data_IF_666967494394
#
_entry.id   IF_666967494394
#
_cell.length_a   1.000
_cell.length_b   1.000
_cell.length_c   1.000
_cell.angle_alpha   90.00
_cell.angle_beta   90.00
_cell.angle_gamma   90.00
#
_symmetry.space_group_name_H-M   'P 1'
#
loop_
_entity.id
_entity.type
_entity.pdbx_description
1 polymer ?
#
# COMPACT_ATOMS: atom_id res chain seq x y z
N UNK A 1 -6.85 -1.67 -17.36
CA UNK A 1 -6.41 -3.21 -17.02
C UNK A 1 -6.94 -3.46 -15.85
N UNK A 2 -6.60 -4.74 -15.86
CA UNK A 2 -6.95 -5.53 -14.78
C UNK A 2 -6.04 -6.50 -13.94
N UNK A 3 -5.34 -6.26 -12.60
CA UNK A 3 -4.86 -6.93 -12.35
C UNK A 3 -5.26 -8.17 -10.86
N UNK A 4 -4.23 -9.98 -11.31
CA UNK A 4 -5.02 -10.39 -10.18
C UNK A 4 -4.03 -10.79 -9.37
N UNK A 5 -4.08 -11.95 -8.50
CA UNK A 5 -2.67 -12.42 -7.58
C UNK A 5 -2.80 -13.19 -8.56
N UNK A 6 -1.08 -14.17 -8.15
CA UNK A 6 -0.61 -14.89 -9.18
C UNK A 6 -0.98 -16.39 -9.31
N UNK A 7 -1.74 -16.96 -8.23
CA UNK A 7 -2.45 -18.10 -8.05
C UNK A 7 -3.77 -17.60 -7.67
N UNK A 8 -4.95 -18.65 -8.49
CA UNK A 8 -6.13 -19.07 -7.97
C UNK A 8 -6.47 -19.46 -7.07
N UNK A 9 -5.42 -20.33 -6.71
CA UNK A 9 -5.34 -21.74 -5.24
C UNK A 9 -5.24 -20.91 -4.04
N UNK A 10 -5.40 -21.40 -2.96
CA UNK A 10 -4.67 -21.38 -1.87
C UNK A 10 -3.01 -21.68 -1.71
N UNK A 11 -1.83 -20.79 -1.55
CA UNK A 11 -0.31 -20.53 -1.86
C UNK A 11 -0.07 -20.84 -0.36
N UNK A 12 -1.01 -20.80 1.02
CA UNK A 12 -0.77 -20.52 2.21
C UNK A 12 -0.31 -22.32 2.59
N UNK A 13 1.19 -22.86 3.17
CA UNK A 13 1.53 -23.92 2.83
C UNK A 13 0.76 -24.54 4.54
N UNK A 14 0.10 -23.99 5.39
CA UNK A 14 -0.58 -24.16 6.47
C UNK A 14 -2.04 -24.60 6.34
N UNK A 15 -2.47 -24.31 5.07
CA UNK A 15 -3.64 -24.57 4.06
C UNK A 15 -3.84 -25.77 3.80
N UNK A 16 -4.58 -26.83 3.83
CA UNK A 16 -4.44 -28.20 3.20
C UNK A 16 -5.91 -27.97 1.93
N UNK A 17 -6.28 -26.68 1.81
CA UNK A 17 -7.43 -26.13 0.73
C UNK A 17 -6.57 -26.57 -0.92
N UNK A 18 -6.92 -27.27 -1.75
CA UNK A 18 -6.86 -27.46 -2.73
C UNK A 18 -7.96 -27.45 -4.27
N UNK A 19 -8.90 -26.11 -3.29
CA UNK A 19 -10.03 -26.12 -4.65
C UNK A 19 -9.77 -24.18 -4.36
N UNK A 20 -10.25 -23.95 -5.41
CA UNK A 20 -10.02 -22.99 -6.14
C UNK A 20 -10.11 -21.95 -4.94
N UNK A 21 -10.03 -20.30 -5.05
CA UNK A 21 -10.15 -19.36 -4.23
C UNK A 21 -11.72 -18.70 -4.58
N UNK A 22 -12.07 -17.91 -3.35
CA UNK A 22 -13.28 -17.25 -4.24
C UNK A 22 -12.83 -16.25 -4.67
N UNK A 23 -13.54 -15.33 -5.83
CA UNK A 23 -13.23 -14.35 -6.15
C UNK A 23 -14.26 -12.97 -5.44
N UNK A 24 -13.54 -11.88 -4.79
CA UNK A 24 -14.03 -10.59 -4.31
C UNK A 24 -14.50 -9.67 -5.69
N UNK A 25 -15.01 -8.69 -4.64
CA UNK A 25 -15.51 -7.52 -5.67
C UNK A 25 -14.28 -7.09 -6.73
N UNK A 26 -14.26 -6.74 -7.71
CA UNK A 26 -13.09 -5.94 -8.35
C UNK A 26 -12.95 -4.34 -6.89
N UNK A 27 -11.82 -4.07 -7.12
CA UNK A 27 -11.70 -2.58 -6.81
C UNK A 27 -11.49 -1.88 -7.58
N UNK A 28 -11.68 -0.68 -8.08
CA UNK A 28 -10.91 0.42 -8.76
C UNK A 28 -9.95 1.05 -8.31
N UNK A 29 -8.72 0.72 -8.85
CA UNK A 29 -7.40 1.76 -8.64
C UNK A 29 -6.84 2.60 -9.83
N UNK A 30 -5.53 3.09 -9.72
CA UNK A 30 -5.06 4.43 -10.62
C UNK A 30 -3.78 3.61 -10.62
N UNK A 31 -3.04 3.73 -11.98
CA UNK A 31 -1.85 3.25 -11.77
C UNK A 31 -1.02 4.20 -12.72
N UNK A 32 0.01 4.82 -12.09
CA UNK A 32 0.78 6.14 -12.44
C UNK A 32 1.83 5.20 -13.58
N UNK A 33 2.00 5.48 -14.25
CA UNK A 33 3.04 4.99 -15.68
C UNK A 33 3.84 5.89 -16.23
N UNK A 34 5.10 6.43 -16.77
CA UNK A 34 5.65 7.08 -17.54
C UNK A 34 5.17 7.22 -18.66
N UNK A 35 5.38 6.38 -19.97
CA UNK A 35 4.53 6.25 -20.88
C UNK A 35 3.46 6.26 -21.37
N UNK A 36 2.20 6.33 -20.42
CA UNK A 36 0.91 6.63 -20.67
C UNK A 36 0.48 7.31 -19.70
N UNK A 37 1.03 8.02 -18.72
CA UNK A 37 0.31 8.81 -17.59
C UNK A 37 -0.71 8.25 -16.80
N UNK A 38 -2.08 8.38 -16.20
CA UNK A 38 -2.38 8.20 -14.92
C UNK A 38 -3.53 7.37 -15.43
N UNK A 39 -3.84 5.96 -15.40
CA UNK A 39 -4.30 4.51 -16.37
C UNK A 39 -5.32 3.93 -15.01
N UNK A 40 -6.55 4.46 -15.58
CA UNK A 40 -7.67 3.66 -14.96
C UNK A 40 -7.49 2.12 -14.50
N UNK A 41 -7.70 1.68 -13.48
CA UNK A 41 -7.39 -0.20 -13.64
C UNK A 41 -8.13 -1.19 -12.51
N UNK A 42 -8.45 -2.43 -12.45
CA UNK A 42 -9.43 -2.64 -11.72
C UNK A 42 -8.74 -3.93 -10.75
N UNK A 43 -7.84 -3.41 -9.65
CA UNK A 43 -7.68 -4.63 -8.76
C UNK A 43 -8.54 -6.03 -8.93
N UNK A 44 -8.20 -7.23 -8.54
CA UNK A 44 -8.93 -8.42 -7.75
C UNK A 44 -8.51 -9.29 -6.76
N UNK A 45 -9.32 -9.35 -5.90
CA UNK A 45 -9.08 -10.07 -4.53
C UNK A 45 -9.33 -11.21 -4.71
N UNK A 46 -8.45 -12.35 -4.33
CA UNK A 46 -9.18 -13.33 -4.05
C UNK A 46 -9.07 -14.10 -2.47
N UNK A 47 -10.24 -14.68 -1.93
CA UNK A 47 -10.22 -14.87 -0.69
C UNK A 47 -10.20 -16.61 -0.53
N UNK A 48 -9.06 -16.96 0.39
CA UNK A 48 -9.58 -18.29 0.88
C UNK A 48 -10.72 -18.51 2.18
N UNK A 49 -11.25 -18.93 2.13
CA UNK A 49 -12.03 -19.20 3.52
C UNK A 49 -12.03 -19.91 5.02
N UNK A 50 -10.85 -20.86 4.23
CA UNK A 50 -10.59 -21.84 5.05
C UNK A 50 -9.43 -21.32 5.88
N UNK A 51 -8.25 -20.69 5.79
CA UNK A 51 -7.34 -19.88 6.46
C UNK A 51 -7.71 -18.72 6.72
N UNK A 52 -8.61 -17.87 5.90
CA UNK A 52 -8.71 -16.21 6.17
C UNK A 52 -7.80 -15.84 5.73
N UNK A 53 -7.07 -15.82 4.56
CA UNK A 53 -5.90 -15.88 3.54
C UNK A 53 -6.37 -14.70 2.46
N UNK A 54 -6.07 -13.42 2.99
CA UNK A 54 -7.11 -12.81 1.32
C UNK A 54 -5.95 -12.32 0.70
N UNK A 55 -5.93 -12.45 -0.61
CA UNK A 55 -4.32 -12.38 -1.92
C UNK A 55 -4.63 -11.13 -2.45
N UNK A 56 -3.99 -10.37 -2.90
CA UNK A 56 -4.10 -9.51 -3.37
C UNK A 56 -2.84 -9.78 -4.55
N UNK A 57 -2.99 -9.22 -5.40
CA UNK A 57 -1.57 -8.58 -6.86
C UNK A 57 -0.29 -9.16 -5.98
N UNK A 58 -0.26 -8.38 -5.16
CA UNK A 58 1.61 -8.09 -4.64
C UNK A 58 1.59 -8.94 -3.63
N UNK A 59 0.43 -9.21 -2.45
CA UNK A 59 1.04 -9.60 -1.36
C UNK A 59 -0.16 -10.73 -0.99
N UNK A 60 -0.25 -11.43 0.21
CA UNK A 60 -1.53 -11.93 0.62
C UNK A 60 -1.17 -11.76 2.20
N UNK A 61 -2.40 -11.12 2.29
CA UNK A 61 -2.83 -10.88 3.86
C UNK A 61 -3.24 -11.96 4.72
N UNK A 62 -2.81 -12.16 6.06
CA UNK A 62 -3.49 -13.15 7.05
C UNK A 62 -3.09 -12.42 8.42
N UNK A 63 -3.98 -12.86 9.22
CA UNK A 63 -3.81 -12.46 10.66
C UNK A 63 -3.14 -10.79 10.63
N UNK A 64 -3.39 -9.97 9.89
CA UNK A 64 -2.89 -8.34 10.12
C UNK A 64 -1.52 -8.42 9.66
N UNK A 65 -1.15 -9.28 8.73
CA UNK A 65 0.48 -9.63 8.21
C UNK A 65 0.57 -9.35 6.93
N UNK A 66 1.25 -8.50 6.15
CA UNK A 66 1.34 -8.49 4.33
C UNK A 66 2.60 -9.39 4.25
N UNK A 67 2.43 -10.50 3.62
CA UNK A 67 3.01 -11.44 3.17
C UNK A 67 3.60 -11.30 1.39
N UNK A 68 4.33 -10.36 1.03
CA UNK A 68 4.62 -10.38 -0.61
C UNK A 68 4.73 -11.74 -1.44
N UNK A 69 4.30 -12.21 -2.31
CA UNK A 69 4.85 -13.18 -3.25
C UNK A 69 6.23 -13.50 -3.53
N UNK A 70 6.79 -14.82 -3.11
CA UNK A 70 8.12 -15.14 -4.05
C UNK A 70 8.43 -14.95 -5.32
N UNK A 71 9.28 -14.46 -5.75
CA UNK A 71 9.64 -14.30 -7.10
C UNK A 71 10.27 -13.22 -7.34
N UNK A 72 10.19 -12.81 -9.27
CA UNK A 72 10.56 -11.23 -9.84
C UNK A 72 9.84 -9.81 -8.31
N UNK A 73 10.78 -9.07 -8.66
CA UNK A 73 9.99 -7.51 -7.94
C UNK A 73 8.61 -7.24 -9.05
N UNK A 74 7.54 -7.14 -8.58
CA UNK A 74 6.47 -7.19 -9.45
C UNK A 74 6.35 -5.41 -10.08
N UNK A 75 6.11 -5.89 -11.83
CA UNK A 75 6.14 -4.77 -12.47
C UNK A 75 5.17 -3.56 -11.93
N UNK A 76 4.31 -4.04 -11.29
CA UNK A 76 3.61 -2.82 -10.62
C UNK A 76 3.30 -2.85 -9.46
N UNK A 77 3.63 -1.59 -7.97
CA UNK A 77 3.80 -2.09 -6.66
C UNK A 77 2.40 -1.13 -6.03
N UNK A 78 2.12 -1.71 -5.01
CA UNK A 78 0.39 -1.33 -4.65
C UNK A 78 0.85 -0.50 -3.43
N UNK A 79 0.45 0.79 -3.45
CA UNK A 79 0.64 1.96 -2.57
C UNK A 79 -0.55 2.43 -1.91
N UNK A 80 -0.97 1.38 -0.85
CA UNK A 80 -1.84 2.37 -0.33
C UNK A 80 -2.06 2.99 0.98
N UNK A 81 -2.72 3.90 1.11
CA UNK A 81 -2.89 4.83 2.05
C UNK A 81 -1.11 4.79 2.99
N UNK A 82 -0.35 5.35 2.57
CA UNK A 82 1.03 5.69 3.31
C UNK A 82 1.68 7.06 3.44
N UNK A 83 1.94 7.59 4.01
CA UNK A 83 2.34 9.12 4.46
C UNK A 83 3.60 8.97 4.76
N UNK A 84 4.66 9.79 3.51
CA UNK A 84 5.96 10.70 3.82
C UNK A 84 6.67 11.77 3.05
N UNK A 85 7.34 12.22 2.84
CA UNK A 85 7.70 13.78 1.96
C UNK A 85 8.06 13.44 0.64
N UNK A 86 7.95 13.17 -0.57
CA UNK A 86 8.91 13.22 -1.83
C UNK A 86 8.17 13.97 -2.68
N UNK A 87 8.00 15.52 -2.25
CA UNK A 87 7.29 16.75 -3.11
C UNK A 87 7.78 16.93 -4.23
N UNK A 88 9.13 16.70 -4.87
CA UNK A 88 9.13 17.09 -6.21
C UNK A 88 9.13 16.44 -7.00
N UNK A 89 9.26 14.81 -7.31
CA UNK A 89 8.91 13.83 -7.99
C UNK A 89 7.61 13.74 -8.26
N UNK A 90 6.49 14.08 -7.50
CA UNK A 90 4.86 13.56 -7.63
C UNK A 90 4.62 15.52 -8.25
N UNK A 91 5.48 16.56 -7.85
CA UNK A 91 5.11 17.65 -8.58
C UNK A 91 5.62 17.36 -10.65
N UNK A 92 6.40 16.86 -10.46
CA UNK A 92 7.10 16.94 -11.97
C UNK A 92 6.13 15.88 -12.74
N UNK A 93 5.89 14.84 -12.17
CA UNK A 93 5.14 13.92 -12.29
C UNK A 93 3.97 14.70 -13.05
N UNK A 94 2.86 15.26 -12.33
CA UNK A 94 1.83 16.13 -12.08
C UNK A 94 1.64 17.19 -13.05
N UNK A 95 2.72 17.72 -13.03
CA UNK A 95 3.11 19.14 -14.36
C UNK A 95 3.01 18.45 -15.42
N UNK A 96 3.82 17.45 -15.41
CA UNK A 96 3.73 16.46 -17.02
C UNK A 96 2.56 16.10 -17.88
N UNK A 97 1.95 15.22 -16.70
CA UNK A 97 0.88 14.57 -17.34
C UNK A 97 -0.33 14.55 -16.75
N UNK A 98 -0.66 15.38 -15.87
CA UNK A 98 -1.64 15.83 -15.24
C UNK A 98 -3.21 16.71 -15.92
N UNK A 99 -2.37 17.71 -17.25
CA UNK A 99 -3.57 18.28 -17.90
C UNK A 99 -5.00 17.89 -18.84
N UNK A 100 -4.39 16.62 -19.20
CA UNK A 100 -5.03 15.91 -20.36
C UNK A 100 -6.03 14.93 -19.43
N UNK A 101 -5.74 14.13 -17.96
CA UNK A 101 -6.74 12.83 -17.84
C UNK A 101 -7.94 13.48 -17.34
N UNK A 102 -7.80 14.72 -15.69
CA UNK A 102 -9.01 14.33 -14.85
C UNK A 102 -10.50 14.82 -15.49
N UNK A 103 -10.30 15.22 -16.85
CA UNK A 103 -11.97 15.22 -17.73
C UNK A 103 -12.49 13.70 -17.89
N UNK A 104 -11.43 12.83 -18.75
CA UNK A 104 -12.05 11.82 -18.75
C UNK A 104 -12.21 10.61 -17.77
N UNK A 105 -11.14 10.99 -16.86
CA UNK A 105 -12.00 10.29 -15.14
C UNK A 105 -13.21 10.55 -14.45
N UNK A 106 -13.48 11.87 -14.66
CA UNK A 106 -14.59 12.32 -13.90
C UNK A 106 -15.91 11.43 -14.96
N UNK A 107 -15.57 11.87 -16.05
CA UNK A 107 -16.82 11.32 -17.50
C UNK A 107 -16.66 9.81 -17.22
N UNK A 108 -16.04 8.87 -16.80
CA UNK A 108 -15.74 7.71 -16.91
C UNK A 108 -16.55 6.66 -14.83
N UNK A 109 -16.94 7.98 -14.47
CA UNK A 109 -17.63 7.06 -13.20
C UNK A 109 -16.50 6.87 -12.10
N UNK A 110 -14.93 7.55 -12.13
CA UNK A 110 -14.18 6.88 -11.63
C UNK A 110 -13.74 7.56 -10.23
N UNK A 111 -13.62 7.00 -9.07
CA UNK A 111 -14.07 7.83 -7.84
C UNK A 111 -12.57 8.12 -6.86
N UNK A 112 -11.55 7.79 -8.34
CA UNK A 112 -10.37 8.28 -8.01
C UNK A 112 -9.53 9.31 -8.41
N UNK A 113 -9.02 10.48 -7.77
CA UNK A 113 -8.39 11.42 -8.44
C UNK A 113 -7.22 10.73 -9.42
N UNK A 114 -6.70 11.72 -9.96
CA UNK A 114 -5.44 11.44 -11.14
C UNK A 114 -3.81 12.12 -10.38
N UNK A 115 -4.24 12.55 -8.99
CA UNK A 115 -3.10 13.67 -8.53
C UNK A 115 -2.42 12.51 -7.88
N UNK A 116 -0.75 12.45 -8.58
CA UNK A 116 0.00 11.61 -7.51
C UNK A 116 0.41 12.66 -6.20
N UNK A 117 0.53 11.71 -5.03
CA UNK A 117 0.91 12.30 -4.26
C UNK A 117 2.69 12.04 -3.76
N UNK A 118 3.34 12.96 -3.29
CA UNK A 118 4.40 13.07 -2.83
C UNK A 118 4.64 11.48 -1.92
N UNK A 119 3.42 11.01 -0.84
CA UNK A 119 3.62 9.90 -0.31
C UNK A 119 3.86 8.55 -1.20
N UNK A 120 2.43 8.32 -2.16
CA UNK A 120 2.83 7.28 -3.00
C UNK A 120 4.25 7.06 -3.39
N UNK A 121 4.80 8.26 -4.09
CA UNK A 121 6.40 8.30 -4.36
C UNK A 121 7.08 7.40 -3.38
N UNK A 122 6.93 7.94 -2.10
CA UNK A 122 7.97 7.17 -0.92
C UNK A 122 7.84 6.06 -0.65
N UNK A 123 6.15 5.37 -0.53
CA UNK A 123 6.12 4.43 -0.11
C UNK A 123 6.23 3.28 -0.80
N UNK A 124 6.44 3.42 -2.55
CA UNK A 124 6.78 3.21 -3.66
C UNK A 124 8.65 2.96 -3.05
N UNK A 125 8.80 4.02 -3.20
CA UNK A 125 10.80 3.97 -2.74
C UNK A 125 11.09 2.67 -1.51
N UNK A 126 10.37 3.31 -0.69
CA UNK A 126 10.73 2.16 0.74
C UNK A 126 9.96 0.51 0.58
N UNK A 127 8.87 0.48 -0.20
CA UNK A 127 8.48 -0.37 -0.46
C UNK A 127 9.50 -1.41 -1.25
N UNK A 128 9.79 -1.31 -2.40
CA UNK A 128 10.78 -1.29 -3.69
C UNK A 128 12.22 -2.19 -3.10
N UNK A 129 12.76 -1.06 -2.24
CA UNK A 129 14.24 -0.74 -1.76
C UNK A 129 14.21 -2.22 -0.78
N UNK A 130 13.29 -2.71 0.01
CA UNK A 130 13.12 -3.76 0.94
C UNK A 130 12.39 -5.16 0.33
N UNK A 131 11.44 -5.01 -0.58
CA UNK A 131 11.54 -5.84 -1.54
C UNK A 131 12.56 -6.51 -2.44
N UNK A 132 13.89 -5.50 -2.79
CA UNK A 132 15.14 -5.90 -3.15
C UNK A 132 15.80 -6.43 -2.21
N UNK A 133 15.85 -5.23 -1.11
CA UNK A 133 17.29 -6.32 -0.01
C UNK A 133 16.79 -7.74 0.21
N UNK A 134 14.99 -7.79 0.29
CA UNK A 134 14.65 -9.51 0.63
C UNK A 134 14.89 -10.42 -0.55
N UNK A 135 14.64 -10.44 -2.08
CA UNK A 135 15.06 -10.60 -3.06
C UNK A 135 16.72 -11.39 -2.95
N UNK A 136 17.42 -10.14 -2.55
CA UNK A 136 18.94 -10.42 -2.99
C UNK A 136 19.36 -11.59 -1.89
N UNK A 137 18.39 -12.02 -0.60
CA UNK A 137 18.76 -12.62 0.57
C UNK A 137 18.36 -13.95 0.24
N UNK A 138 17.00 -13.79 -0.60
CA UNK A 138 16.32 -15.10 -0.83
C UNK A 138 15.28 -15.66 0.65
N UNK A 139 15.33 -13.89 0.94
CA UNK A 139 14.02 -14.22 2.32
C UNK A 139 12.85 -13.43 1.75
N UNK A 140 11.85 -13.79 2.72
CA UNK A 140 10.67 -13.37 2.37
C UNK A 140 10.06 -11.91 3.11
N UNK A 141 9.94 -10.66 2.47
CA UNK A 141 9.42 -9.73 2.94
C UNK A 141 8.04 -9.81 3.93
N UNK A 142 7.83 -9.56 5.29
CA UNK A 142 6.54 -9.98 5.99
C UNK A 142 6.63 -8.53 6.63
N UNK A 143 5.55 -7.66 6.71
CA UNK A 143 4.89 -6.26 6.99
C UNK A 143 3.86 -5.83 7.59
N UNK A 144 3.44 -5.31 8.70
CA UNK A 144 2.01 -5.61 9.99
C UNK A 144 1.65 -4.69 9.22
N UNK A 145 0.36 -5.09 8.45
CA UNK A 145 -1.14 -4.59 7.47
C UNK A 145 -1.75 -3.52 7.97
N UNK A 146 -1.66 -3.91 9.29
CA UNK A 146 -2.22 -2.19 10.17
C UNK A 146 -1.73 -0.81 10.24
N UNK A 147 0.29 -1.20 10.27
CA UNK A 147 1.14 -0.53 11.17
C UNK A 147 2.13 -0.23 10.23
N UNK A 148 1.87 0.44 9.13
CA UNK A 148 3.36 1.28 8.35
C UNK A 148 4.08 2.41 9.28
N UNK A 149 2.74 2.80 10.11
CA UNK A 149 3.29 4.34 10.58
C UNK A 149 4.15 4.66 11.99
N UNK A 150 4.96 3.36 12.10
CA UNK A 150 5.71 3.09 13.47
C UNK A 150 7.37 2.77 12.66
N UNK A 151 7.45 2.55 11.38
CA UNK A 151 8.76 2.02 11.16
C UNK A 151 9.51 3.97 10.87
N UNK A 152 8.96 4.74 10.97
CA UNK A 152 9.59 5.53 10.93
C UNK A 152 9.94 6.58 12.14
N UNK A 153 8.92 6.22 13.01
CA UNK A 153 8.98 6.53 14.92
C UNK A 153 10.69 5.93 15.04
N UNK A 154 11.14 5.18 14.41
CA UNK A 154 12.69 4.32 15.25
C UNK A 154 13.94 5.67 14.64
N UNK A 155 13.83 7.31 14.88
CA UNK A 155 15.22 7.86 15.37
C UNK A 155 15.26 7.66 17.03
N UNK A 156 15.20 6.78 17.35
CA UNK A 156 15.63 6.47 19.15
C UNK A 156 16.90 5.93 18.98
N UNK A 157 17.65 5.81 18.27
CA UNK A 157 18.71 5.15 18.84
C UNK A 157 20.07 6.03 19.59
N UNK A 158 19.48 6.25 20.53
CA UNK A 158 20.42 6.97 21.71
C UNK A 158 21.90 5.76 22.64
N UNK A 159 22.76 5.57 22.12
CA UNK A 159 23.90 5.27 22.60
C UNK A 159 24.28 5.59 24.05
N UNK A 160 24.32 5.04 24.81
CA UNK A 160 25.06 5.57 26.74
C UNK A 160 23.98 5.18 27.93
N UNK A 161 23.91 4.11 28.17
CA UNK A 161 23.97 3.59 29.77
C UNK A 161 23.33 4.66 30.67
N UNK A 162 22.43 3.75 31.85
CA UNK A 162 22.54 3.66 33.74
C UNK A 162 22.09 4.93 34.15
N UNK A 163 21.18 4.96 34.39
CA UNK A 163 20.68 5.09 36.13
C UNK A 163 19.09 4.78 36.43
N UNK A 164 18.87 3.57 37.20
CA UNK A 164 18.15 3.83 38.22
C UNK A 164 16.65 4.28 38.34
N UNK A 165 15.58 3.96 38.52
CA UNK A 165 14.22 3.46 39.36
C UNK A 165 14.02 4.71 39.59
N UNK A 166 12.45 5.18 39.90
CA UNK A 166 11.65 5.17 40.78
C UNK A 166 9.93 5.51 39.82
N UNK A 167 8.95 4.10 40.74
CA UNK A 167 8.14 4.30 40.51
C UNK A 167 7.26 5.68 40.82
N UNK A 168 6.01 6.36 39.83
CA UNK A 168 4.70 6.52 40.97
C UNK A 168 3.48 6.23 40.01
N UNK A 169 2.49 6.49 40.44
CA UNK A 169 0.87 5.74 39.87
C UNK A 169 -0.10 7.08 39.84
N UNK A 170 -1.29 6.83 39.03
CA UNK A 170 -2.34 7.11 39.18
C UNK A 170 -3.04 8.34 37.91
N UNK A 171 -4.04 8.42 37.44
CA UNK A 171 -4.99 7.91 37.56
C UNK A 171 -5.94 7.92 36.49
N UNK A 172 -6.71 7.39 36.02
CA UNK A 172 -7.64 7.05 35.17
C UNK A 172 -8.92 7.96 35.22
N UNK A 173 -9.73 8.75 34.71
CA UNK A 173 -11.23 9.36 34.71
C UNK A 173 -11.62 8.84 33.26
N UNK A 174 -12.94 8.39 33.74
CA UNK A 174 -13.97 7.48 32.67
C UNK A 174 -14.35 9.03 31.81
N UNK A 175 -14.80 8.63 30.44
CA UNK A 175 -15.99 9.75 29.93
C UNK A 175 -17.06 9.55 30.01
N UNK A 176 -18.04 10.88 29.80
CA UNK A 176 -19.45 11.21 30.34
C UNK A 176 -20.55 10.60 29.36
N UNK A 177 -21.71 10.21 29.17
CA UNK A 177 -22.12 9.70 27.80
C UNK A 177 -22.85 10.58 26.85
N UNK A 178 -23.40 9.91 25.82
CA UNK A 178 -24.22 10.53 24.51
C UNK A 178 -25.24 10.72 24.38
N UNK A 179 -25.75 11.58 23.46
CA UNK A 179 -27.44 11.47 23.01
C UNK A 179 -27.07 11.90 21.65
N UNK A 180 -28.00 10.31 21.51
CA UNK A 180 -29.59 10.31 20.47
C UNK A 180 -28.89 10.72 18.80
N UNK A 181 -28.94 9.52 17.96
CA UNK A 181 -29.57 9.29 16.28
C UNK A 181 -29.82 10.05 15.63
N UNK A 182 -28.84 10.65 14.33
CA UNK A 182 -29.70 9.74 13.41
C UNK A 182 -28.95 9.35 12.22
N UNK A 183 -29.33 8.83 11.34
CA UNK A 183 -30.13 8.27 9.93
C UNK A 183 -28.30 7.69 9.58
N UNK A 184 -28.85 6.73 8.68
CA UNK A 184 -28.26 5.72 7.19
C UNK A 184 -26.81 6.90 6.27
N UNK A 185 -25.61 6.46 5.93
CA UNK A 185 -25.28 6.61 4.99
C UNK A 185 -24.06 6.46 4.73
N UNK A 186 -23.80 4.92 4.49
CA UNK A 186 -22.80 4.04 4.76
C UNK A 186 -21.97 4.32 3.22
N UNK A 187 -21.36 5.65 3.03
CA UNK A 187 -20.21 6.18 2.02
C UNK A 187 -19.40 4.73 2.53
N UNK A 188 -19.20 3.84 1.66
CA UNK A 188 -17.74 2.94 1.35
C UNK A 188 -16.89 4.27 1.56
N UNK A 189 -16.14 4.15 2.29
CA UNK A 189 -14.76 4.72 2.93
C UNK A 189 -14.13 3.51 1.74
N UNK A 190 -13.59 3.42 0.83
CA UNK A 190 -12.77 2.88 -0.67
C UNK A 190 -11.46 3.47 -0.32
N UNK A 191 -10.43 2.54 0.76
CA UNK A 191 -9.06 2.64 0.63
C UNK A 191 -8.62 3.13 -0.47
N UNK A 192 -7.62 4.12 -0.67
CA UNK A 192 -7.08 4.64 -2.02
C UNK A 192 -6.22 3.45 -2.13
N UNK A 193 -6.18 3.08 -3.49
CA UNK A 193 -4.78 2.34 -3.67
C UNK A 193 -4.37 2.49 -4.63
N UNK A 194 -3.38 2.64 -5.10
CA UNK A 194 -2.31 3.51 -6.04
C UNK A 194 -1.51 2.45 -6.73
N UNK A 195 -0.95 2.50 -7.93
CA UNK A 195 0.08 1.43 -8.19
C UNK A 195 1.15 2.28 -9.07
N UNK A 196 2.33 2.05 -9.00
CA UNK A 196 3.58 2.65 -9.49
C UNK A 196 4.00 1.86 -10.23
N UNK A 197 4.94 2.00 -11.46
CA UNK A 197 6.16 0.68 -12.57
C UNK A 197 6.84 1.14 -11.52
N UNK A 198 7.52 0.15 -11.54
CA UNK A 198 8.85 -0.19 -11.10
C UNK A 198 10.47 0.71 -11.88
N UNK A 199 10.18 0.31 -12.89
CA UNK A 199 11.33 1.38 -14.07
C UNK A 199 11.25 2.67 -13.82
N UNK A 200 10.08 3.33 -14.00
CA UNK A 200 9.39 4.62 -13.45
C UNK A 200 10.04 5.02 -12.78
N UNK A 201 9.87 4.19 -11.75
CA UNK A 201 11.05 4.86 -10.31
C UNK A 201 12.49 4.61 -10.19
N UNK A 202 12.82 4.51 -11.06
CA UNK A 202 14.30 4.39 -11.50
C UNK A 202 14.93 4.96 -12.19
N UNK A 203 13.78 5.29 -13.20
CA UNK A 203 14.05 6.77 -14.08
C UNK A 203 14.08 8.16 -13.40
N UNK A 204 13.21 8.31 -12.71
CA UNK A 204 12.92 9.39 -11.94
C UNK A 204 14.24 10.01 -10.83
N UNK A 205 14.58 8.83 -10.43
CA UNK A 205 15.69 9.11 -9.21
C UNK A 205 17.19 9.11 -10.40
N UNK A 206 17.25 8.63 -10.82
CA UNK A 206 18.86 8.66 -11.81
C UNK A 206 18.79 9.62 -12.35
N UNK A 207 17.54 10.46 -13.33
CA UNK A 207 17.72 11.63 -14.28
C UNK A 207 18.30 13.10 -13.44
N UNK A 208 17.99 12.65 -11.92
CA UNK A 208 18.66 13.85 -10.84
C UNK A 208 20.23 14.02 -10.44
N UNK A 209 21.04 13.76 -11.27
CA UNK A 209 22.27 13.64 -10.96
C UNK A 209 23.22 13.82 -12.61
N UNK A 210 22.53 15.20 -13.15
CA UNK A 210 23.16 15.74 -14.30
C UNK A 210 22.66 17.02 -14.28
N UNK A 211 23.43 17.87 -13.27
CA UNK A 211 23.53 19.41 -13.43
C UNK A 211 25.09 19.57 -12.71
#
# INVERSE_FOLDING_TARGET
MVMYPPSDFCTNPKCGRCKRLKKAHPVQIVVYTLASGVVPAWEVQLYCPDCNTTYYPNYSAQHGTRTYHDGDIPQYISIGAHHVSATNCSRAYNMALSSQEERDFAAGGWQFGCKLTTDHVWDSFILLTLLDYHQRRKTRLQVPHTVWFRIFSLTEFSPTAITSASNDELLLKPPPPSPGSLNQNNVNQGHRIDFLKQEDLTAAFCNGKSA
#
